data_IF_309118403279
#
_entry.id   IF_309118403279
#
_cell.length_a   1.000
_cell.length_b   1.000
_cell.length_c   1.000
_cell.angle_alpha   90.00
_cell.angle_beta   90.00
_cell.angle_gamma   90.00
#
_symmetry.space_group_name_H-M   'P 1'
#
loop_
_entity.id
_entity.type
_entity.pdbx_description
1 polymer ?
#
# COMPACT_ATOMS: atom_id res chain seq x y z
N UNK A 1 -1.15 -34.14 12.64
CA UNK A 1 -0.43 -34.48 11.76
C UNK A 1 -0.85 -34.52 10.07
N UNK A 2 -0.23 -33.78 9.07
CA UNK A 2 -0.66 -33.52 8.10
C UNK A 2 0.84 -34.05 7.21
N UNK A 3 0.84 -34.91 6.20
CA UNK A 3 1.72 -35.43 5.47
C UNK A 3 0.96 -35.89 3.92
N UNK A 4 2.51 -35.03 3.27
CA UNK A 4 2.54 -34.81 1.64
C UNK A 4 3.19 -36.04 0.99
N UNK A 5 2.79 -36.18 0.22
CA UNK A 5 3.19 -37.87 -0.86
C UNK A 5 2.73 -37.05 -1.99
N UNK A 6 4.33 -37.55 -3.01
CA UNK A 6 4.27 -37.47 -4.20
C UNK A 6 4.07 -38.88 -4.96
N UNK A 7 2.77 -38.66 -5.68
CA UNK A 7 2.42 -40.20 -6.57
C UNK A 7 2.49 -39.85 -8.11
N UNK A 8 3.63 -41.21 -8.44
CA UNK A 8 4.42 -40.69 -9.79
C UNK A 8 4.44 -42.12 -10.32
N UNK A 9 4.16 -42.25 -11.69
CA UNK A 9 4.67 -43.24 -12.88
C UNK A 9 6.21 -43.34 -12.53
N UNK A 10 6.68 -44.67 -12.18
CA UNK A 10 7.87 -44.84 -12.33
C UNK A 10 8.21 -45.95 -13.53
N UNK A 11 9.21 -45.51 -15.18
CA UNK A 11 8.90 -46.31 -16.18
C UNK A 11 10.00 -47.23 -16.14
N UNK A 12 11.07 -46.67 -15.59
CA UNK A 12 12.06 -47.85 -14.93
C UNK A 12 12.51 -49.16 -16.19
N UNK A 13 12.56 -50.35 -15.88
CA UNK A 13 12.91 -51.49 -17.24
C UNK A 13 11.65 -51.92 -17.93
N UNK A 14 10.54 -51.44 -17.47
CA UNK A 14 9.07 -52.09 -17.79
C UNK A 14 8.10 -51.07 -18.00
N UNK A 15 9.27 -49.83 -19.21
CA UNK A 15 8.29 -48.85 -19.39
C UNK A 15 6.51 -49.08 -20.05
N UNK A 16 6.43 -50.09 -20.55
CA UNK A 16 5.28 -50.41 -21.28
C UNK A 16 3.92 -50.62 -20.25
N UNK A 17 4.60 -51.27 -18.78
CA UNK A 17 3.43 -51.50 -17.63
C UNK A 17 4.36 -50.48 -16.28
N UNK A 18 4.33 -49.17 -16.45
CA UNK A 18 5.21 -48.25 -15.44
C UNK A 18 4.17 -48.92 -14.02
N UNK A 19 5.50 -48.65 -12.69
CA UNK A 19 5.37 -49.38 -11.25
C UNK A 19 4.42 -47.40 -11.04
N UNK A 20 3.31 -47.64 -10.38
CA UNK A 20 3.08 -46.47 -9.25
C UNK A 20 3.65 -46.55 -8.20
N UNK A 21 4.79 -45.44 -7.96
CA UNK A 21 5.11 -45.14 -6.98
C UNK A 21 4.82 -43.94 -5.73
N UNK A 22 4.72 -44.45 -4.68
CA UNK A 22 4.45 -43.54 -3.33
C UNK A 22 5.63 -43.01 -2.62
N UNK A 23 5.60 -41.27 -2.51
CA UNK A 23 6.89 -41.35 -1.86
C UNK A 23 6.27 -39.98 -0.52
N UNK A 24 6.61 -40.10 0.84
CA UNK A 24 6.40 -39.34 1.60
C UNK A 24 7.35 -38.09 1.45
N UNK A 25 6.95 -37.24 1.60
CA UNK A 25 8.39 -35.70 1.35
C UNK A 25 8.33 -34.95 2.45
N UNK A 26 7.06 -34.70 3.09
CA UNK A 26 7.13 -34.12 3.93
C UNK A 26 5.94 -34.38 5.08
N UNK A 27 5.84 -34.06 6.28
CA UNK A 27 5.56 -34.02 7.37
C UNK A 27 4.74 -32.60 8.68
N UNK A 28 3.74 -32.13 9.13
CA UNK A 28 3.25 -31.14 9.55
C UNK A 28 2.79 -31.89 10.78
N UNK A 29 3.52 -31.33 11.80
CA UNK A 29 2.87 -31.63 13.23
C UNK A 29 2.41 -30.50 13.62
N UNK A 30 0.97 -30.35 13.98
CA UNK A 30 0.48 -29.04 14.72
C UNK A 30 -0.07 -29.21 15.94
N UNK A 31 1.17 -28.65 17.12
CA UNK A 31 1.00 -29.44 18.94
C UNK A 31 0.53 -27.81 18.97
N UNK A 32 -0.49 -27.31 19.40
CA UNK A 32 -0.77 -26.18 20.24
C UNK A 32 -0.27 -25.10 19.02
N UNK A 33 0.40 -23.79 19.70
CA UNK A 33 0.95 -23.06 18.75
C UNK A 33 1.56 -23.05 17.92
N UNK A 34 2.75 -24.45 17.86
CA UNK A 34 3.77 -24.61 17.47
C UNK A 34 3.41 -25.75 16.24
N UNK A 35 4.10 -24.99 14.74
CA UNK A 35 4.12 -25.95 13.74
C UNK A 35 5.16 -26.48 13.61
N UNK A 36 5.66 -27.82 13.76
CA UNK A 36 6.83 -28.31 13.26
C UNK A 36 6.71 -29.09 12.21
N UNK A 37 8.04 -29.03 11.45
CA UNK A 37 7.95 -29.36 10.10
C UNK A 37 9.23 -30.15 9.62
N UNK A 38 8.66 -31.68 8.95
CA UNK A 38 9.99 -32.44 8.61
C UNK A 38 9.62 -32.63 7.47
N UNK A 39 10.83 -32.59 6.26
CA UNK A 39 11.07 -32.96 5.42
C UNK A 39 11.84 -34.43 4.99
N UNK A 40 11.42 -35.29 4.15
CA UNK A 40 12.23 -36.09 3.85
C UNK A 40 12.98 -35.74 2.06
N UNK A 41 14.89 -35.71 3.20
CA UNK A 41 15.45 -35.36 2.35
C UNK A 41 17.11 -35.71 2.35
N UNK A 42 18.36 -35.26 1.74
CA UNK A 42 19.57 -35.59 1.82
C UNK A 42 20.02 -34.64 3.13
N UNK A 43 20.03 -34.91 4.53
CA UNK A 43 20.96 -33.94 5.84
C UNK A 43 21.86 -33.45 5.72
N UNK A 44 22.01 -31.96 5.11
CA UNK A 44 22.94 -31.04 4.96
C UNK A 44 24.36 -32.18 4.10
N UNK A 45 23.68 -32.13 2.94
CA UNK A 45 24.21 -32.65 1.88
C UNK A 45 25.60 -34.33 2.28
N UNK A 46 24.88 -34.13 3.25
CA UNK A 46 25.50 -35.63 3.77
C UNK A 46 25.52 -36.99 2.63
N UNK A 47 25.05 -37.13 1.86
CA UNK A 47 24.37 -38.60 1.29
C UNK A 47 23.22 -39.11 1.87
N UNK A 48 22.74 -38.96 3.48
CA UNK A 48 22.23 -39.81 3.79
C UNK A 48 20.73 -39.26 3.94
N UNK A 49 19.78 -39.77 3.51
CA UNK A 49 18.41 -39.13 3.18
C UNK A 49 17.92 -39.97 4.30
N UNK A 50 17.15 -38.60 5.40
CA UNK A 50 16.08 -39.02 6.35
C UNK A 50 15.05 -37.73 6.81
N UNK A 51 14.36 -37.69 7.54
CA UNK A 51 13.63 -37.15 7.94
C UNK A 51 14.27 -35.45 8.72
N UNK A 52 14.71 -34.80 8.22
CA UNK A 52 15.26 -33.33 8.48
C UNK A 52 14.07 -32.30 9.34
N UNK A 53 14.23 -31.63 10.42
CA UNK A 53 14.05 -30.95 11.03
C UNK A 53 14.43 -28.93 11.13
N UNK A 54 13.43 -27.93 10.84
CA UNK A 54 13.87 -26.83 10.74
C UNK A 54 14.31 -26.53 8.92
N UNK A 55 13.59 -27.19 7.85
CA UNK A 55 13.79 -27.14 6.63
C UNK A 55 12.04 -27.12 6.18
N UNK A 56 11.56 -26.07 6.07
CA UNK A 56 10.88 -25.70 4.92
C UNK A 56 11.05 -25.58 3.55
N UNK A 57 11.31 -26.04 2.31
CA UNK A 57 11.98 -25.91 0.95
C UNK A 57 11.33 -26.51 0.27
N UNK A 58 10.23 -27.48 0.96
CA UNK A 58 9.26 -27.95 -0.26
C UNK A 58 7.89 -27.25 0.17
N UNK A 59 7.03 -26.57 -0.66
CA UNK A 59 5.85 -26.13 -0.63
C UNK A 59 4.63 -26.32 -1.84
N UNK A 60 3.94 -26.87 -1.27
CA UNK A 60 2.35 -27.48 -1.90
C UNK A 60 1.61 -26.73 -1.75
N UNK A 61 1.48 -25.46 -2.68
CA UNK A 61 0.26 -24.82 -3.24
C UNK A 61 -0.83 -25.41 -3.24
N UNK A 62 -0.49 -26.23 -4.15
CA UNK A 62 -1.38 -27.03 -5.51
C UNK A 62 -1.58 -28.66 -5.29
N UNK A 63 -1.80 -28.98 -3.95
CA UNK A 63 -2.05 -30.78 -3.77
C UNK A 63 -3.41 -30.77 -3.72
N UNK A 64 -3.70 -32.49 -4.28
CA UNK A 64 -4.91 -33.13 -3.93
C UNK A 64 -4.74 -33.22 -2.34
N UNK A 65 -5.91 -32.98 -1.58
CA UNK A 65 -6.23 -33.52 -0.16
C UNK A 65 -6.88 -34.17 -0.24
N UNK A 66 -6.15 -35.88 0.15
CA UNK A 66 -7.14 -36.96 0.47
C UNK A 66 -8.13 -37.03 1.69
N UNK A 67 -9.22 -36.85 0.94
CA UNK A 67 -10.72 -36.21 1.70
C UNK A 67 -11.20 -37.83 2.58
N UNK A 68 -10.97 -39.25 2.32
CA UNK A 68 -11.66 -40.43 2.83
C UNK A 68 -11.64 -40.45 4.35
N UNK A 69 -9.85 -39.64 5.47
CA UNK A 69 -10.21 -40.01 6.35
C UNK A 69 -10.37 -38.50 7.25
N UNK A 70 -10.15 -37.45 6.20
CA UNK A 70 -10.53 -36.09 6.81
C UNK A 70 -11.57 -36.00 8.10
N UNK A 71 -12.91 -36.18 8.48
CA UNK A 71 -13.76 -36.26 9.06
C UNK A 71 -13.07 -37.01 10.79
N UNK A 72 -12.70 -38.19 10.37
CA UNK A 72 -11.95 -38.89 11.54
C UNK A 72 -10.86 -37.96 12.09
N UNK A 73 -9.83 -38.11 11.08
CA UNK A 73 -8.77 -37.20 11.31
C UNK A 73 -8.71 -35.85 11.85
N UNK A 74 -10.41 -34.95 11.84
CA UNK A 74 -10.08 -34.25 12.33
C UNK A 74 -11.57 -33.53 13.92
N UNK A 75 -12.18 -34.64 14.02
CA UNK A 75 -13.00 -35.27 14.97
C UNK A 75 -12.26 -34.82 16.71
N UNK A 76 -12.60 -33.94 17.21
CA UNK A 76 -11.94 -33.51 18.77
C UNK A 76 -10.78 -32.64 18.13
N UNK A 77 -10.45 -32.04 17.38
CA UNK A 77 -9.53 -30.81 17.15
C UNK A 77 -9.96 -29.72 16.95
N UNK A 78 -9.29 -28.63 16.78
CA UNK A 78 -9.78 -27.33 16.56
C UNK A 78 -10.71 -26.64 14.91
N UNK A 79 -10.05 -27.91 14.56
CA UNK A 79 -10.43 -27.93 12.90
C UNK A 79 -11.53 -28.64 12.16
N UNK A 80 -12.04 -28.95 13.34
CA UNK A 80 -12.85 -30.33 13.09
C UNK A 80 -14.73 -29.87 12.38
N UNK A 81 -14.53 -28.38 12.67
CA UNK A 81 -15.33 -27.88 11.49
C UNK A 81 -14.98 -26.91 10.27
N UNK A 82 -13.88 -26.96 10.32
CA UNK A 82 -13.39 -25.82 8.78
C UNK A 82 -14.08 -26.15 7.95
N UNK A 83 -14.51 -26.93 7.52
CA UNK A 83 -15.44 -27.53 6.04
C UNK A 83 -13.54 -27.96 5.20
N UNK A 84 -13.21 -28.13 5.00
CA UNK A 84 -11.69 -28.09 4.30
C UNK A 84 -12.47 -29.66 3.82
N UNK A 85 -12.71 -30.66 4.02
CA UNK A 85 -13.76 -31.69 2.99
C UNK A 85 -14.44 -31.59 2.14
N UNK A 86 -15.19 -30.56 2.27
CA UNK A 86 -16.14 -29.76 1.47
C UNK A 86 -15.51 -28.93 0.41
N UNK A 87 -14.29 -28.17 0.69
CA UNK A 87 -13.62 -27.65 -0.28
C UNK A 87 -12.40 -28.28 -0.86
N UNK A 88 -12.39 -29.21 -0.32
CA UNK A 88 -11.51 -30.08 -1.06
C UNK A 88 -12.27 -31.17 -2.26
N UNK A 89 -13.22 -31.30 -2.06
CA UNK A 89 -14.23 -32.43 -3.09
C UNK A 89 -15.11 -31.22 -3.50
N UNK A 90 -15.06 -29.86 -3.94
CA UNK A 90 -15.75 -29.30 -4.65
C UNK A 90 -15.70 -29.12 -6.08
N UNK A 91 -14.34 -30.15 -6.68
CA UNK A 91 -14.60 -30.66 -7.93
C UNK A 91 -13.75 -31.93 -7.83
N UNK A 92 -13.68 -32.62 -9.38
CA UNK A 92 -12.86 -33.45 -9.41
C UNK A 92 -11.00 -33.19 -9.63
N UNK A 93 -10.10 -33.40 -8.61
CA UNK A 93 -8.58 -32.86 -8.90
C UNK A 93 -8.70 -31.44 -8.34
N UNK A 94 -9.54 -31.14 -6.96
CA UNK A 94 -9.49 -29.79 -7.40
C UNK A 94 -7.86 -29.41 -5.92
N UNK A 95 -7.25 -28.62 -6.16
CA UNK A 95 -6.21 -28.75 -5.47
C UNK A 95 -6.42 -27.48 -3.91
N UNK A 96 -5.36 -27.84 -2.62
CA UNK A 96 -5.50 -27.32 -1.71
C UNK A 96 -4.39 -26.61 -0.89
N UNK A 97 -3.89 -25.92 -0.32
CA UNK A 97 -3.28 -25.42 0.21
C UNK A 97 -3.37 -26.02 1.62
N UNK A 98 -3.20 -26.69 2.06
CA UNK A 98 -4.00 -27.29 3.49
C UNK A 98 -3.17 -26.76 4.47
N UNK A 99 -1.60 -26.25 4.77
CA UNK A 99 -1.27 -25.85 5.53
C UNK A 99 -1.40 -24.34 5.94
N UNK A 100 -1.97 -23.18 4.62
CA UNK A 100 -2.11 -22.46 4.65
C UNK A 100 -3.59 -22.31 5.13
N UNK A 101 -4.55 -23.33 4.58
CA UNK A 101 -5.96 -23.34 4.46
C UNK A 101 -5.95 -23.39 6.72
N UNK A 102 -5.18 -24.52 7.19
CA UNK A 102 -5.61 -24.64 8.85
C UNK A 102 -5.02 -23.33 9.09
N UNK A 103 -3.52 -23.01 9.04
CA UNK A 103 -3.05 -21.68 9.42
C UNK A 103 -4.38 -20.48 9.36
N UNK A 104 -4.88 -20.10 8.45
CA UNK A 104 -5.65 -19.00 8.07
C UNK A 104 -7.33 -19.07 8.76
N UNK A 105 -7.34 -20.76 8.79
CA UNK A 105 -8.92 -20.80 9.52
C UNK A 105 -8.81 -20.69 11.24
N UNK A 106 -7.43 -21.10 11.82
CA UNK A 106 -7.13 -20.63 13.20
C UNK A 106 -7.39 -19.39 13.09
N UNK A 107 -7.24 -18.19 12.49
CA UNK A 107 -7.02 -16.70 12.72
C UNK A 107 -8.40 -16.56 12.18
N UNK A 108 -8.98 -16.89 11.37
CA UNK A 108 -10.20 -16.36 10.16
C UNK A 108 -11.05 -17.39 10.05
N UNK A 109 -12.00 -18.00 11.32
CA UNK A 109 -12.97 -18.69 11.27
C UNK A 109 -14.55 -18.76 10.23
N UNK A 110 -14.09 -17.51 9.56
CA UNK A 110 -15.33 -17.31 8.65
C UNK A 110 -15.00 -17.59 7.13
N UNK A 111 -13.78 -18.36 7.09
CA UNK A 111 -13.52 -19.47 6.06
C UNK A 111 -14.14 -20.53 5.84
N UNK A 112 -14.49 -21.01 6.82
CA UNK A 112 -15.56 -22.12 7.32
C UNK A 112 -17.15 -21.79 6.33
N UNK A 113 -17.50 -20.37 6.65
CA UNK A 113 -19.17 -20.01 6.43
C UNK A 113 -18.66 -19.79 4.83
N UNK A 114 -17.80 -19.12 4.21
CA UNK A 114 -17.57 -18.85 2.93
C UNK A 114 -17.58 -20.00 2.09
N UNK A 115 -17.00 -21.45 2.83
CA UNK A 115 -17.22 -22.69 2.26
C UNK A 115 -18.06 -23.08 2.37
N UNK A 116 -18.81 -23.36 3.41
CA UNK A 116 -20.63 -23.90 3.38
C UNK A 116 -21.33 -22.96 2.59
N UNK A 117 -21.27 -21.44 2.12
CA UNK A 117 -21.87 -20.94 1.25
C UNK A 117 -21.58 -20.95 0.06
N UNK A 118 -20.54 -21.81 -0.23
CA UNK A 118 -19.98 -22.09 -2.14
C UNK A 118 -18.68 -21.19 -2.42
N UNK A 119 -18.28 -19.84 -1.56
CA UNK A 119 -17.26 -18.97 -2.27
C UNK A 119 -16.05 -19.73 -2.48
N UNK A 120 -16.06 -20.40 -3.31
CA UNK A 120 -14.65 -21.39 -3.26
C UNK A 120 -12.94 -20.53 -3.84
N UNK A 121 -13.77 -19.66 -5.05
CA UNK A 121 -12.70 -18.93 -5.06
C UNK A 121 -12.32 -17.88 -4.69
N UNK A 122 -12.98 -17.39 -3.85
CA UNK A 122 -12.29 -16.42 -2.34
C UNK A 122 -11.52 -16.96 -1.21
N UNK A 123 -12.07 -18.24 -1.68
CA UNK A 123 -11.06 -18.95 -0.29
C UNK A 123 -9.98 -19.75 -0.55
N UNK A 124 -10.00 -20.08 -1.59
CA UNK A 124 -8.87 -20.15 -2.27
C UNK A 124 -7.75 -19.72 -2.64
N UNK A 125 -8.12 -18.29 -2.97
CA UNK A 125 -7.13 -16.70 -2.96
C UNK A 125 -6.58 -16.49 -1.46
N UNK A 126 -8.00 -16.82 -0.28
CA UNK A 126 -7.59 -16.39 0.81
C UNK A 126 -6.45 -17.43 1.98
N UNK A 127 -6.79 -18.30 1.43
CA UNK A 127 -5.50 -19.69 1.69
C UNK A 127 -4.33 -19.60 0.65
N UNK A 128 -3.84 -18.19 -0.10
CA UNK A 128 -2.73 -18.13 -0.55
C UNK A 128 -1.73 -17.78 0.89
N UNK A 129 -0.40 -17.44 0.52
CA UNK A 129 0.66 -16.93 1.39
C UNK A 129 0.32 -15.24 0.83
N UNK A 130 0.39 -15.04 -0.40
CA UNK A 130 0.78 -13.35 -0.59
C UNK A 130 -0.48 -12.75 -0.49
N UNK A 131 -2.06 -13.27 -0.30
CA UNK A 131 -3.26 -13.24 -0.14
C UNK A 131 -3.23 -12.07 0.74
N UNK A 132 -3.54 -10.24 0.72
CA UNK A 132 -3.95 -9.77 1.97
C UNK A 132 -5.57 -9.53 2.35
N UNK A 133 -5.51 -9.43 3.57
CA UNK A 133 -7.24 -8.98 4.00
C UNK A 133 -8.03 -8.00 4.00
N UNK A 134 -7.17 -6.84 3.01
CA UNK A 134 -7.74 -5.57 3.28
C UNK A 134 -9.11 -5.73 2.78
N UNK A 135 -10.04 -6.40 1.97
CA UNK A 135 -11.13 -6.45 1.50
C UNK A 135 -12.28 -6.84 2.46
N UNK A 136 -11.97 -7.43 3.25
CA UNK A 136 -12.89 -7.74 4.23
C UNK A 136 -12.51 -7.26 5.74
N UNK A 137 -14.01 -7.29 6.30
CA UNK A 137 -14.17 -6.81 7.44
C UNK A 137 -14.15 -7.96 8.41
N UNK A 138 -12.93 -7.97 9.23
CA UNK A 138 -12.74 -8.56 10.36
C UNK A 138 -13.07 -8.85 11.44
N UNK A 139 -13.82 -8.07 11.97
CA UNK A 139 -14.68 -8.21 12.73
C UNK A 139 -16.04 -8.39 12.87
N UNK A 140 -16.47 -9.01 11.60
CA UNK A 140 -18.05 -9.30 10.95
C UNK A 140 -18.22 -10.59 12.16
N UNK A 141 -19.76 -10.76 12.22
CA UNK A 141 -20.18 -11.29 12.87
C UNK A 141 -20.71 -12.53 12.56
N UNK A 142 -21.01 -12.07 11.35
CA UNK A 142 -21.30 -13.19 9.84
C UNK A 142 -21.18 -12.91 8.91
N UNK A 143 -21.14 -13.61 7.36
CA UNK A 143 -20.81 -13.29 6.12
C UNK A 143 -21.32 -12.24 5.50
N UNK A 144 -22.61 -11.62 5.91
CA UNK A 144 -22.81 -10.27 4.88
C UNK A 144 -21.81 -9.46 5.73
N UNK A 145 -21.87 -9.55 7.09
CA UNK A 145 -20.69 -8.43 7.73
C UNK A 145 -19.45 -8.22 7.26
N UNK A 146 -18.97 -9.64 7.30
CA UNK A 146 -17.48 -9.70 6.71
C UNK A 146 -17.46 -9.01 5.37
N UNK A 147 -18.45 -9.21 4.36
CA UNK A 147 -18.45 -8.92 3.06
C UNK A 147 -18.66 -7.26 2.92
N UNK A 148 -19.59 -7.25 4.23
CA UNK A 148 -19.92 -5.66 4.22
C UNK A 148 -20.89 -5.21 2.88
N UNK A 149 -21.95 -6.09 2.54
CA UNK A 149 -22.90 -6.14 1.85
C UNK A 149 -24.34 -6.67 2.40
N UNK A 150 -25.18 -6.46 0.99
CA UNK A 150 -26.60 -7.03 2.02
C UNK A 150 -27.04 -8.39 1.19
N UNK A 151 -28.33 -8.83 1.57
CA UNK A 151 -28.58 -10.18 1.18
C UNK A 151 -28.84 -10.58 -0.19
N UNK A 152 -29.39 -9.48 -1.09
CA UNK A 152 -29.47 -9.73 -2.41
C UNK A 152 -27.94 -9.51 -3.38
N UNK A 153 -26.84 -8.38 -2.61
CA UNK A 153 -25.69 -8.52 -2.82
C UNK A 153 -24.61 -10.04 -2.84
N UNK A 154 -24.97 -10.60 -1.82
CA UNK A 154 -24.39 -11.38 -1.48
C UNK A 154 -24.81 -12.68 -2.42
N UNK A 155 -26.22 -12.98 -2.23
CA UNK A 155 -26.92 -13.46 -3.58
C UNK A 155 -26.18 -13.92 -4.91
N UNK A 156 -26.53 -12.78 -5.40
CA UNK A 156 -24.95 -12.25 -6.61
C UNK A 156 -24.07 -12.82 -7.13
N UNK A 157 -23.09 -12.64 -5.74
CA UNK A 157 -21.46 -12.83 -5.21
C UNK A 157 -21.85 -14.79 -5.19
N UNK A 158 -23.13 -15.22 -4.42
CA UNK A 158 -22.53 -16.61 -4.35
C UNK A 158 -22.92 -17.55 -5.48
N UNK A 159 -24.11 -16.67 -6.47
CA UNK A 159 -24.34 -17.24 -7.86
C UNK A 159 -22.83 -17.37 -8.79
N UNK A 160 -22.24 -16.31 -8.74
CA UNK A 160 -21.20 -15.94 -9.85
C UNK A 160 -19.52 -16.99 -9.37
N UNK A 161 -20.20 -17.15 -7.79
CA UNK A 161 -18.58 -17.76 -6.95
C UNK A 161 -17.14 -17.08 -7.17
N UNK A 162 -17.94 -16.08 -6.97
CA UNK A 162 -16.78 -14.46 -7.77
C UNK A 162 -15.34 -14.88 -6.80
N UNK A 163 -14.20 -14.51 -7.46
CA UNK A 163 -12.85 -13.98 -6.95
C UNK A 163 -13.17 -12.72 -6.13
N UNK A 164 -11.98 -12.32 -5.18
CA UNK A 164 -11.86 -10.72 -5.06
C UNK A 164 -11.86 -10.01 -5.60
N UNK A 165 -11.23 -9.70 -6.97
CA UNK A 165 -11.35 -9.28 -8.10
C UNK A 165 -12.40 -8.81 -8.25
N UNK A 166 -13.29 -9.55 -8.72
CA UNK A 166 -14.74 -9.26 -9.06
C UNK A 166 -15.37 -8.99 -8.50
N UNK A 167 -15.15 -9.21 -6.83
CA UNK A 167 -15.78 -8.77 -5.67
C UNK A 167 -15.35 -7.28 -5.77
N UNK A 168 -13.97 -6.76 -6.16
CA UNK A 168 -13.94 -5.40 -5.64
C UNK A 168 -14.59 -4.79 -6.59
N UNK A 169 -14.39 -5.11 -8.02
CA UNK A 169 -15.39 -4.32 -9.17
C UNK A 169 -16.76 -4.57 -8.87
N UNK A 170 -17.20 -5.62 -8.42
CA UNK A 170 -18.92 -5.26 -7.85
C UNK A 170 -19.31 -4.32 -6.77
N UNK A 171 -18.43 -4.28 -6.26
CA UNK A 171 -18.26 -3.49 -4.90
C UNK A 171 -18.30 -1.46 -5.75
N UNK A 172 -17.50 -1.73 -6.65
CA UNK A 172 -17.08 -0.35 -7.27
C UNK A 172 -18.07 0.32 -8.40
N UNK A 173 -18.62 -1.04 -8.63
CA UNK A 173 -20.27 -0.82 -9.68
C UNK A 173 -21.14 -0.54 -8.87
N UNK A 174 -21.30 -0.74 -7.59
CA UNK A 174 -22.65 -0.78 -6.94
C UNK A 174 -22.30 0.79 -6.09
N UNK A 175 -21.43 1.40 -6.14
CA UNK A 175 -21.20 2.34 -5.23
C UNK A 175 -21.40 3.54 -6.30
N UNK A 176 -21.27 3.23 -7.75
CA UNK A 176 -21.73 3.97 -8.53
C UNK A 176 -22.73 4.31 -8.94
N UNK A 177 -23.92 5.77 -8.84
CA UNK A 177 -25.04 5.56 -9.27
C UNK A 177 -25.96 5.42 -10.47
N UNK A 178 -24.25 5.59 -12.22
CA UNK A 178 -25.64 5.20 -12.93
C UNK A 178 -24.79 4.43 -13.66
N UNK A 179 -23.49 2.98 -12.64
CA UNK A 179 -23.46 1.70 -13.20
C UNK A 179 -24.59 0.92 -13.14
N UNK A 180 -24.63 0.15 -14.35
CA UNK A 180 -25.86 -0.86 -14.24
C UNK A 180 -24.37 -2.45 -14.35
N UNK A 181 -24.50 -3.06 -13.65
CA UNK A 181 -24.05 -4.57 -13.53
C UNK A 181 -24.60 -5.38 -14.65
N UNK A 182 -23.33 -5.82 -15.71
CA UNK A 182 -23.69 -6.61 -17.20
C UNK A 182 -24.50 -7.87 -16.36
N UNK A 183 -25.36 -8.50 -17.40
CA UNK A 183 -25.88 -10.13 -17.03
C UNK A 183 -25.20 -10.87 -17.05
N UNK A 184 -23.84 -10.91 -17.73
CA UNK A 184 -22.41 -11.46 -17.81
C UNK A 184 -21.16 -10.88 -17.36
N UNK A 185 -21.10 -11.24 -15.67
CA UNK A 185 -20.37 -10.13 -15.10
C UNK A 185 -19.66 -10.80 -15.26
N UNK A 186 -19.33 -11.69 -15.27
CA UNK A 186 -17.81 -12.65 -15.09
C UNK A 186 -17.24 -12.26 -16.59
N UNK A 187 -17.33 -12.34 -17.74
CA UNK A 187 -17.18 -12.31 -19.09
C UNK A 187 -17.04 -11.00 -19.08
N UNK A 188 -17.37 -10.05 -18.94
CA UNK A 188 -17.33 -8.57 -18.25
C UNK A 188 -16.28 -8.37 -17.66
N UNK A 189 -15.58 -8.88 -16.18
CA UNK A 189 -14.76 -9.29 -15.22
C UNK A 189 -13.13 -9.48 -16.23
N UNK A 190 -13.40 -10.78 -16.74
CA UNK A 190 -12.45 -11.51 -18.00
C UNK A 190 -11.86 -10.56 -18.80
N UNK A 191 -12.89 -10.28 -19.66
CA UNK A 191 -12.79 -9.39 -21.30
C UNK A 191 -11.80 -7.56 -20.70
N UNK A 192 -12.43 -7.21 -19.62
CA UNK A 192 -11.64 -6.29 -19.12
C UNK A 192 -10.64 -6.32 -17.68
N UNK A 193 -10.26 -7.06 -17.71
CA UNK A 193 -9.51 -7.34 -16.24
C UNK A 193 -8.22 -6.48 -16.51
N UNK A 194 -7.45 -6.00 -17.10
CA UNK A 194 -6.29 -5.19 -16.98
C UNK A 194 -6.87 -3.60 -17.25
N UNK A 195 -7.75 -3.31 -17.40
CA UNK A 195 -8.45 -2.11 -17.50
C UNK A 195 -9.97 -1.47 -16.77
N UNK A 196 -10.18 -2.43 -16.37
CA UNK A 196 -11.84 -2.59 -15.51
C UNK A 196 -11.40 -1.05 -14.73
N UNK A 197 -10.40 -0.40 -13.82
CA UNK A 197 -10.41 0.11 -13.18
C UNK A 197 -10.72 1.78 -13.89
N UNK A 198 -10.31 1.79 -15.01
CA UNK A 198 -10.56 2.66 -16.05
C UNK A 198 -11.53 2.82 -16.69
N UNK A 199 -12.16 1.26 -17.13
CA UNK A 199 -13.43 1.38 -17.91
C UNK A 199 -14.23 1.85 -16.65
N UNK A 200 -14.78 1.61 -15.59
CA UNK A 200 -15.32 2.18 -14.48
C UNK A 200 -15.62 3.34 -13.79
N UNK A 201 -14.31 4.18 -14.38
CA UNK A 201 -14.08 5.54 -14.14
C UNK A 201 -14.83 6.18 -15.46
N UNK A 202 -14.54 6.05 -16.32
CA UNK A 202 -14.97 6.33 -17.84
C UNK A 202 -16.64 5.87 -17.66
N UNK A 203 -17.27 4.90 -17.36
CA UNK A 203 -18.79 4.47 -17.32
C UNK A 203 -19.47 5.58 -16.27
N UNK A 204 -18.60 6.27 -15.15
CA UNK A 204 -19.25 7.60 -14.58
C UNK A 204 -20.28 8.73 -15.40
N UNK A 205 -19.50 8.90 -16.22
CA UNK A 205 -19.73 9.92 -17.21
C UNK A 205 -20.91 9.15 -18.31
N UNK A 206 -20.47 8.38 -19.54
CA UNK A 206 -21.37 7.48 -20.03
C UNK A 206 -21.56 6.17 -19.90
N UNK A 207 -22.05 5.15 -21.06
CA UNK A 207 -22.43 3.83 -20.68
C UNK A 207 -21.22 3.14 -21.57
N UNK A 208 -20.56 1.95 -20.98
CA UNK A 208 -19.73 1.10 -21.94
C UNK A 208 -19.74 0.97 -23.23
N UNK A 209 -20.92 0.55 -23.94
CA UNK A 209 -20.85 1.05 -25.67
C UNK A 209 -20.44 2.02 -25.94
N UNK A 210 -20.71 3.26 -25.44
CA UNK A 210 -19.85 4.50 -25.68
C UNK A 210 -18.56 4.94 -25.30
N UNK A 211 -18.00 4.01 -24.16
CA UNK A 211 -16.48 3.86 -24.03
C UNK A 211 -15.77 3.08 -24.77
N UNK A 212 -16.32 1.89 -25.64
CA UNK A 212 -15.88 1.51 -26.56
C UNK A 212 -16.17 1.83 -27.95
N UNK A 213 -16.81 2.30 -28.44
CA UNK A 213 -16.70 3.21 -29.50
C UNK A 213 -16.28 4.54 -29.36
N UNK A 214 -16.30 5.09 -28.43
CA UNK A 214 -15.24 6.45 -28.72
C UNK A 214 -13.99 5.92 -28.85
N UNK A 215 -13.19 5.05 -28.17
CA UNK A 215 -11.80 4.83 -27.50
C UNK A 215 -11.88 3.83 -29.00
N UNK A 216 -12.44 3.22 -29.78
CA UNK A 216 -12.08 2.91 -30.76
C UNK A 216 -11.73 3.53 -32.09
N UNK A 217 -12.61 4.50 -31.75
CA UNK A 217 -12.63 5.90 -33.16
C UNK A 217 -11.32 6.76 -32.38
N UNK A 218 -11.05 6.59 -32.05
CA UNK A 218 -9.84 7.62 -31.36
C UNK A 218 -8.07 6.80 -31.49
N UNK A 219 -8.74 5.36 -31.27
CA UNK A 219 -7.13 4.38 -32.05
C UNK A 219 -6.77 4.55 -33.26
N UNK A 220 -5.75 5.06 -33.22
CA UNK A 220 -4.49 4.89 -34.05
C UNK A 220 -3.31 4.10 -33.95
N UNK A 221 -2.34 3.97 -34.94
CA UNK A 221 -1.04 3.21 -35.23
C UNK A 221 -0.34 3.72 -33.55
N UNK A 222 -0.13 4.83 -33.77
CA UNK A 222 0.32 5.84 -32.67
C UNK A 222 -0.43 5.93 -31.08
N UNK A 223 -1.57 5.78 -31.53
CA UNK A 223 -2.25 5.76 -30.44
C UNK A 223 -2.99 4.37 -29.86
N UNK A 224 -2.48 3.40 -29.24
CA UNK A 224 -3.28 2.12 -29.15
C UNK A 224 -4.31 2.58 -28.18
N UNK A 225 -5.68 1.49 -28.59
CA UNK A 225 -6.72 1.68 -27.58
C UNK A 225 -6.92 1.68 -25.59
N UNK A 226 -5.63 1.73 -25.37
CA UNK A 226 -5.65 1.79 -24.24
C UNK A 226 -4.67 3.00 -23.89
N UNK A 227 -3.80 3.93 -24.66
CA UNK A 227 -3.44 4.95 -24.36
C UNK A 227 -4.27 6.27 -24.86
N UNK A 228 -5.64 5.81 -25.58
CA UNK A 228 -6.52 6.45 -26.22
C UNK A 228 -7.18 6.51 -24.58
N UNK A 229 -7.82 5.76 -23.99
CA UNK A 229 -8.54 5.54 -23.05
C UNK A 229 -8.26 5.97 -21.17
N UNK A 230 -6.87 5.99 -21.33
CA UNK A 230 -6.06 6.95 -20.18
C UNK A 230 -6.03 8.08 -20.38
N UNK A 231 -5.72 8.98 -21.96
CA UNK A 231 -5.59 9.86 -22.17
C UNK A 231 -6.91 10.41 -22.14
N UNK A 232 -8.34 10.06 -22.42
CA UNK A 232 -9.59 10.69 -22.80
C UNK A 232 -10.12 10.77 -21.11
N UNK A 233 -9.61 9.69 -20.65
CA UNK A 233 -10.19 9.50 -18.81
C UNK A 233 -9.10 11.09 -18.39
N UNK A 234 -7.82 10.70 -17.92
CA UNK A 234 -7.42 12.19 -17.88
C UNK A 234 -7.58 13.56 -18.55
N UNK A 235 -8.20 13.91 -19.60
CA UNK A 235 -9.04 14.95 -19.72
C UNK A 235 -10.09 15.03 -19.18
N UNK A 236 -11.11 13.68 -18.88
CA UNK A 236 -11.90 14.03 -18.51
C UNK A 236 -12.02 14.54 -16.47
N UNK A 237 -10.79 14.52 -16.33
CA UNK A 237 -10.52 14.80 -14.93
C UNK A 237 -10.11 16.15 -14.88
N UNK A 238 -9.51 16.50 -15.93
CA UNK A 238 -9.21 18.21 -15.58
C UNK A 238 -10.49 18.52 -16.68
N UNK A 239 -11.84 18.60 -17.36
CA UNK A 239 -12.11 18.91 -17.49
C UNK A 239 -13.22 19.46 -16.72
N UNK A 240 -13.64 18.10 -15.42
CA UNK A 240 -14.33 18.45 -14.54
C UNK A 240 -13.95 19.19 -13.16
N UNK A 241 -12.14 19.60 -13.04
CA UNK A 241 -11.63 20.61 -12.12
C UNK A 241 -11.88 21.73 -12.63
N UNK A 242 -11.94 22.38 -14.10
CA UNK A 242 -12.17 22.90 -14.55
C UNK A 242 -13.84 23.90 -15.00
N UNK A 243 -14.60 22.91 -14.19
CA UNK A 243 -15.73 23.01 -14.16
C UNK A 243 -16.50 23.06 -15.20
N UNK A 244 -15.92 22.36 -16.27
CA UNK A 244 -16.27 22.05 -17.46
C UNK A 244 -18.00 21.17 -17.81
N UNK A 245 -19.05 21.23 -18.49
CA UNK A 245 -19.93 20.27 -18.22
C UNK A 245 -20.02 18.68 -19.01
N UNK A 246 -19.68 17.80 -18.07
CA UNK A 246 -19.66 16.61 -18.08
C UNK A 246 -20.35 16.22 -19.98
N UNK A 247 -21.95 16.65 -19.10
CA UNK A 247 -23.28 16.10 -19.64
C UNK A 247 -23.21 16.63 -21.36
N UNK A 248 -22.52 17.11 -21.68
CA UNK A 248 -21.92 18.06 -22.92
C UNK A 248 -21.36 17.42 -24.08
N UNK A 249 -21.70 16.97 -24.82
CA UNK A 249 -21.83 15.56 -26.12
C UNK A 249 -20.04 16.17 -26.33
N UNK A 250 -20.26 17.22 -26.87
CA UNK A 250 -18.31 18.12 -27.00
C UNK A 250 -17.65 18.33 -26.07
N UNK A 251 -18.04 18.31 -24.72
CA UNK A 251 -17.18 18.09 -24.04
C UNK A 251 -16.54 16.63 -23.40
N UNK A 252 -17.81 15.83 -23.46
CA UNK A 252 -17.88 14.66 -23.22
C UNK A 252 -16.86 13.06 -23.97
N UNK A 253 -16.91 13.86 -25.46
CA UNK A 253 -16.78 13.06 -26.34
C UNK A 253 -15.66 14.15 -27.58
N UNK A 254 -14.61 14.76 -27.25
CA UNK A 254 -13.85 15.65 -27.75
C UNK A 254 -13.75 14.91 -29.78
N UNK A 255 -13.48 15.89 -30.42
CA UNK A 255 -13.06 15.35 -31.60
C UNK A 255 -11.54 15.27 -31.88
N UNK A 256 -11.05 16.36 -31.33
CA UNK A 256 -9.47 15.82 -31.21
C UNK A 256 -8.72 15.86 -29.67
N UNK A 257 -9.01 14.40 -29.29
CA UNK A 257 -8.84 14.05 -28.24
C UNK A 257 -7.61 14.67 -27.38
N UNK A 258 -6.40 14.57 -28.25
CA UNK A 258 -5.13 15.12 -27.68
C UNK A 258 -4.93 16.34 -27.47
N UNK A 259 -5.63 17.03 -28.43
CA UNK A 259 -5.72 18.65 -28.59
C UNK A 259 -6.25 19.36 -27.37
N UNK A 260 -7.39 18.25 -27.08
CA UNK A 260 -8.23 19.05 -26.14
C UNK A 260 -8.16 18.40 -24.40
N UNK A 261 -6.96 17.34 -24.50
CA UNK A 261 -6.05 17.03 -23.33
C UNK A 261 -5.19 18.31 -23.32
N UNK A 262 -4.32 18.15 -24.05
CA UNK A 262 -3.20 18.87 -23.86
C UNK A 262 -3.04 20.51 -23.56
N UNK A 263 -4.51 21.24 -24.16
CA UNK A 263 -5.17 22.61 -23.72
C UNK A 263 -5.38 22.36 -22.22
N UNK A 264 -6.40 21.76 -21.83
CA UNK A 264 -6.84 21.59 -20.09
C UNK A 264 -5.57 21.34 -19.67
N UNK A 265 -4.85 20.55 -19.80
CA UNK A 265 -3.19 19.93 -19.01
C UNK A 265 -2.35 21.64 -18.78
N UNK A 266 -2.58 21.95 -19.61
CA UNK A 266 -1.81 23.44 -19.93
C UNK A 266 -2.36 24.47 -18.48
N UNK A 267 -4.30 24.36 -19.01
CA UNK A 267 -4.83 25.45 -17.90
C UNK A 267 -4.32 24.83 -16.18
N UNK A 268 -4.79 23.33 -16.05
CA UNK A 268 -5.15 23.36 -15.08
C UNK A 268 -3.21 23.26 -14.24
N UNK A 269 -2.35 22.63 -14.85
CA UNK A 269 -0.99 23.13 -14.51
C UNK A 269 -0.68 24.51 -14.09
N UNK A 270 -1.06 25.68 -14.86
CA UNK A 270 -1.22 27.07 -14.52
C UNK A 270 -1.70 26.91 -13.41
N UNK A 271 -2.95 26.41 -13.06
CA UNK A 271 -3.59 26.94 -11.96
C UNK A 271 -2.47 26.38 -10.82
N UNK A 272 -2.82 24.95 -10.94
CA UNK A 272 -1.57 24.54 -9.30
C UNK A 272 -0.51 25.15 -9.80
N UNK A 273 0.37 25.14 -10.23
CA UNK A 273 1.52 26.17 -9.78
C UNK A 273 1.06 27.89 -9.50
N UNK A 274 0.13 28.55 -9.90
CA UNK A 274 -0.24 29.63 -9.21
C UNK A 274 -0.69 28.96 -7.46
N UNK A 275 -1.57 28.62 -7.44
CA UNK A 275 -1.97 28.02 -6.29
C UNK A 275 -0.99 27.40 -4.95
N UNK A 276 0.19 26.78 -5.73
CA UNK A 276 1.16 26.41 -4.86
C UNK A 276 2.07 27.34 -4.24
N UNK A 277 2.34 28.62 -5.36
CA UNK A 277 3.12 30.01 -5.55
C UNK A 277 2.25 31.16 -4.04
N UNK A 278 0.61 30.48 -4.28
CA UNK A 278 -0.10 31.25 -3.11
C UNK A 278 0.16 30.53 -1.79
N UNK A 279 0.25 29.29 -1.77
CA UNK A 279 0.64 28.66 -0.68
C UNK A 279 2.00 28.62 -0.06
N UNK A 280 2.69 29.07 -1.05
CA UNK A 280 4.12 29.35 -0.40
C UNK A 280 4.34 30.52 -0.11
N UNK A 281 3.70 31.70 -0.53
CA UNK A 281 3.39 32.53 0.24
C UNK A 281 2.87 32.75 1.03
N UNK A 282 1.77 32.69 1.05
CA UNK A 282 1.07 32.07 3.02
C UNK A 282 2.06 31.73 4.18
N UNK A 283 2.50 30.39 3.86
CA UNK A 283 3.55 30.00 4.53
C UNK A 283 4.63 30.69 5.08
N UNK A 284 5.05 31.70 3.78
CA UNK A 284 6.31 32.56 4.38
C UNK A 284 6.09 33.27 4.96
N UNK A 285 4.42 34.30 4.57
CA UNK A 285 4.10 34.91 5.91
C UNK A 285 3.94 34.70 6.64
N UNK A 286 3.31 33.49 7.23
CA UNK A 286 2.96 32.94 9.05
C UNK A 286 4.68 33.34 9.15
N UNK A 287 5.14 31.79 8.86
CA UNK A 287 6.76 32.03 9.61
C UNK A 287 7.65 33.25 9.35
N UNK A 288 7.18 34.11 8.44
CA UNK A 288 8.26 35.65 9.05
C UNK A 288 7.65 36.45 10.09
N UNK A 289 6.34 36.21 10.36
CA UNK A 289 5.56 36.93 11.37
C UNK A 289 6.12 35.69 12.95
N UNK A 290 6.22 34.55 12.66
CA UNK A 290 6.75 33.79 13.88
C UNK A 290 8.15 33.92 13.93
N UNK A 291 9.01 33.92 13.25
CA UNK A 291 10.62 33.95 12.86
C UNK A 291 10.48 35.71 13.67
N UNK A 292 9.80 36.66 13.24
CA UNK A 292 10.08 37.97 14.04
C UNK A 292 10.13 37.64 15.22
N UNK A 293 8.84 36.74 16.21
CA UNK A 293 8.75 37.08 17.33
C UNK A 293 10.01 36.09 18.16
N UNK A 294 10.65 35.45 17.08
CA UNK A 294 11.90 34.53 17.66
C UNK A 294 13.39 34.99 18.16
N UNK A 295 13.17 36.20 16.97
CA UNK A 295 14.55 36.65 17.12
C UNK A 295 14.28 37.41 18.63
N UNK A 296 13.93 37.69 19.44
CA UNK A 296 14.10 38.22 20.43
C UNK A 296 14.10 37.12 21.53
N UNK A 297 13.83 35.91 21.54
CA UNK A 297 13.83 34.94 22.22
C UNK A 297 14.90 33.50 22.17
N UNK A 298 15.59 33.53 20.54
CA UNK A 298 16.34 32.40 20.46
C UNK A 298 17.43 33.25 19.80
N UNK A 299 18.01 34.62 19.21
CA UNK A 299 19.16 35.30 19.15
C UNK A 299 19.91 35.37 20.30
N UNK A 300 21.18 35.04 20.41
CA UNK A 300 22.06 34.91 21.26
C UNK A 300 23.52 35.08 20.68
N UNK A 301 24.01 35.13 22.04
CA UNK A 301 25.64 35.40 21.16
C UNK A 301 26.65 35.39 22.69
N UNK A 302 27.83 33.86 22.10
CA UNK A 302 28.74 33.79 23.67
C UNK A 302 30.07 34.04 22.66
N UNK A 303 30.92 34.38 23.15
CA UNK A 303 32.52 34.27 22.98
C UNK A 303 32.40 34.73 21.27
N UNK A 304 33.43 33.84 20.35
CA UNK A 304 33.24 34.39 18.68
C UNK A 304 31.74 33.65 17.77
N UNK A 305 30.64 33.79 18.38
CA UNK A 305 29.84 33.14 17.71
C UNK A 305 28.02 33.46 18.42
N UNK A 306 27.49 33.57 17.44
CA UNK A 306 26.43 33.87 17.11
C UNK A 306 25.33 32.92 16.83
N UNK A 307 23.89 33.05 17.69
CA UNK A 307 22.75 32.18 17.09
C UNK A 307 21.68 33.37 16.57
N UNK A 308 21.59 33.33 14.92
CA UNK A 308 20.61 33.73 14.23
C UNK A 308 19.75 33.29 13.79
N UNK A 309 18.35 33.98 14.25
CA UNK A 309 17.11 33.36 13.75
C UNK A 309 17.07 34.26 12.01
N UNK A 310 17.06 32.91 11.41
CA UNK A 310 16.35 33.11 9.63
C UNK A 310 15.17 34.08 9.65
N UNK A 311 15.50 34.84 8.78
CA UNK A 311 14.49 35.88 8.27
C UNK A 311 12.71 35.48 7.70
N UNK A 312 13.23 34.34 7.29
CA UNK A 312 12.12 33.57 6.41
C UNK A 312 12.55 32.23 6.45
N UNK A 313 11.09 31.81 5.17
CA UNK A 313 11.49 30.44 4.70
C UNK A 313 12.54 30.14 3.38
N UNK A 314 12.42 31.04 2.90
CA UNK A 314 13.33 31.34 1.61
C UNK A 314 14.98 31.45 2.12
N UNK A 315 15.23 32.12 3.34
CA UNK A 315 16.55 32.61 4.11
C UNK A 315 16.84 30.67 4.45
N UNK A 316 16.17 30.36 5.19
CA UNK A 316 16.26 28.65 5.19
C UNK A 316 16.83 27.74 4.02
N UNK A 317 16.02 27.77 2.97
CA UNK A 317 16.23 27.00 1.86
C UNK A 317 17.73 27.75 1.05
N UNK A 318 17.90 28.49 1.29
CA UNK A 318 19.01 29.38 0.32
C UNK A 318 20.23 28.73 1.61
N UNK A 319 20.27 28.72 2.55
CA UNK A 319 21.24 28.37 3.72
C UNK A 319 21.62 26.69 3.46
N UNK A 320 20.33 25.78 3.75
CA UNK A 320 20.57 24.49 3.38
C UNK A 320 20.88 24.04 2.23
N UNK A 321 20.98 24.69 0.61
CA UNK A 321 21.45 24.74 -0.56
C UNK A 321 22.59 24.86 -0.77
N UNK A 322 23.11 25.97 -0.24
CA UNK A 322 24.83 26.27 0.58
C UNK A 322 25.54 25.57 1.12
N UNK A 323 24.90 24.77 2.55
CA UNK A 323 25.87 24.05 3.29
C UNK A 323 25.35 22.02 2.85
N UNK A 324 24.55 22.22 1.33
CA UNK A 324 24.73 20.92 1.03
C UNK A 324 23.56 19.72 1.57
N UNK A 325 22.96 20.49 2.47
CA UNK A 325 22.05 19.32 3.18
C UNK A 325 20.62 20.34 3.25
N UNK A 326 19.59 18.64 3.00
CA UNK A 326 17.97 19.02 2.10
C UNK A 326 17.69 19.76 3.64
N UNK A 327 17.08 21.29 3.32
CA UNK A 327 15.93 21.46 4.10
C UNK A 327 14.49 21.85 3.68
N UNK A 328 14.10 21.22 2.49
CA UNK A 328 12.73 20.95 1.87
C UNK A 328 11.58 20.48 2.78
N UNK A 329 12.08 19.97 3.46
CA UNK A 329 10.75 19.41 4.40
C UNK A 329 10.78 19.72 5.70
N UNK A 330 11.20 20.86 5.91
CA UNK A 330 11.31 21.94 7.18
C UNK A 330 10.40 22.70 7.37
N UNK A 331 10.01 23.25 5.80
CA UNK A 331 9.01 24.68 5.90
C UNK A 331 7.49 24.72 6.52
N UNK A 332 6.85 23.39 6.26
CA UNK A 332 5.46 23.24 6.97
C UNK A 332 5.55 23.65 8.47
N UNK A 333 6.42 22.37 8.85
CA UNK A 333 6.84 22.62 10.82
C UNK A 333 7.41 24.09 11.04
N UNK A 334 7.97 24.75 10.88
CA UNK A 334 8.46 25.81 10.92
C UNK A 334 7.49 26.88 10.59
N UNK A 335 6.59 27.17 9.50
CA UNK A 335 5.39 27.79 9.38
C UNK A 335 4.20 27.72 10.50
N UNK A 336 4.27 26.12 10.83
CA UNK A 336 3.61 26.07 11.39
C UNK A 336 3.81 25.72 13.28
N UNK A 337 5.26 26.57 13.48
CA UNK A 337 6.26 26.58 14.66
C UNK A 337 5.97 25.09 15.96
N UNK A 338 6.24 23.94 14.82
CA UNK A 338 6.38 22.75 15.46
C UNK A 338 8.14 22.51 15.81
N UNK A 339 8.91 23.21 14.64
CA UNK A 339 10.17 23.56 14.57
C UNK A 339 10.78 24.70 14.77
N UNK A 340 11.88 25.19 14.73
CA UNK A 340 12.51 26.38 14.48
C UNK A 340 14.00 25.89 14.12
N UNK A 341 14.50 26.59 12.83
CA UNK A 341 15.93 26.44 12.35
C UNK A 341 16.50 27.58 12.44
N UNK A 342 17.61 27.73 12.99
CA UNK A 342 18.64 28.59 13.85
C UNK A 342 19.73 28.57 12.93
N UNK A 343 20.49 29.65 12.92
CA UNK A 343 21.73 29.89 12.17
C UNK A 343 22.65 29.91 13.40
N UNK A 344 23.84 29.26 13.27
CA UNK A 344 24.83 29.58 13.89
C UNK A 344 25.68 30.37 12.85
N UNK A 345 26.70 31.24 13.82
CA UNK A 345 27.10 32.34 12.40
C UNK A 345 28.57 32.59 13.67
N UNK A 346 30.20 32.70 12.97
CA UNK A 346 30.91 33.78 13.33
C UNK A 346 30.63 35.10 13.50
N UNK A 347 30.77 35.65 14.50
CA UNK A 347 31.01 37.27 14.46
C UNK A 347 31.16 37.89 13.44
N UNK A 348 32.84 37.69 13.31
CA UNK A 348 33.81 37.91 12.05
C UNK A 348 32.32 38.13 10.45
N UNK A 349 31.90 37.11 10.57
CA UNK A 349 31.24 36.82 9.11
C UNK A 349 29.85 36.11 9.33
N UNK A 350 28.94 37.10 10.04
CA UNK A 350 27.94 37.08 10.19
C UNK A 350 26.38 36.59 9.18
N UNK A 351 27.29 37.17 7.47
CA UNK A 351 26.29 36.89 6.27
C UNK A 351 27.00 35.60 5.75
N UNK A 352 27.66 34.54 6.28
CA UNK A 352 28.21 33.61 5.66
C UNK A 352 27.81 32.49 6.64
N UNK A 353 26.95 31.48 5.72
CA UNK A 353 26.78 29.96 5.90
C UNK A 353 27.49 29.37 6.40
N UNK A 354 27.42 28.69 7.96
CA UNK A 354 28.19 28.32 8.96
C UNK A 354 28.13 26.72 9.12
N UNK A 355 26.31 27.15 10.47
CA UNK A 355 26.04 25.69 10.74
C UNK A 355 24.19 26.07 10.90
N UNK A 356 23.89 25.15 10.71
CA UNK A 356 22.27 25.44 11.12
C UNK A 356 21.71 24.07 12.23
N UNK A 357 20.87 24.75 12.90
CA UNK A 357 20.67 24.08 14.12
C UNK A 357 19.43 24.03 14.49
N UNK A 358 18.41 22.58 14.32
CA UNK A 358 17.08 22.53 14.59
C UNK A 358 17.09 22.42 15.99
N UNK A 359 15.77 22.68 16.55
CA UNK A 359 15.41 22.84 17.62
C UNK A 359 13.93 22.57 17.93
N UNK A 360 13.24 21.70 18.51
CA UNK A 360 12.03 21.17 18.83
C UNK A 360 11.43 21.05 20.22
N UNK A 361 10.44 21.47 20.61
CA UNK A 361 9.81 21.26 21.81
C UNK A 361 11.19 22.02 23.07
N UNK A 362 11.77 23.02 22.41
CA UNK A 362 12.94 23.59 22.98
C UNK A 362 13.85 22.46 23.49
N UNK A 363 14.45 22.08 22.91
CA UNK A 363 15.49 20.66 22.86
C UNK A 363 16.11 20.60 21.08
N UNK A 364 17.57 20.34 20.99
CA UNK A 364 17.93 20.36 20.08
C UNK A 364 18.13 19.23 19.35
N UNK A 365 17.69 19.25 18.35
CA UNK A 365 16.97 17.80 17.53
C UNK A 365 18.53 17.54 16.50
N UNK A 366 19.17 18.60 16.21
CA UNK A 366 20.62 18.51 15.06
C UNK A 366 21.53 20.04 15.34
N UNK A 367 22.38 19.51 14.72
CA UNK A 367 23.19 20.85 14.01
C UNK A 367 24.23 20.15 13.53
N UNK A 368 24.12 20.62 12.15
CA UNK A 368 24.84 20.53 10.74
C UNK A 368 25.57 21.88 10.13
N UNK A 369 26.90 21.27 9.76
CA UNK A 369 27.55 22.13 9.10
C UNK A 369 27.49 21.69 7.86
N UNK A 370 28.17 21.65 6.82
CA UNK A 370 28.78 22.07 5.44
C UNK A 370 28.68 20.45 4.53
N UNK A 371 28.06 19.60 4.28
CA UNK A 371 28.01 18.34 3.71
C UNK A 371 28.03 17.41 5.25
N UNK A 372 26.93 17.76 5.95
CA UNK A 372 25.99 17.19 7.04
C UNK A 372 27.81 16.32 8.24
N UNK A 373 28.74 17.34 7.33
CA UNK A 373 29.89 17.47 8.68
C UNK A 373 29.22 17.60 10.25
N UNK A 374 29.96 16.58 11.06
CA UNK A 374 29.77 17.24 12.82
C UNK A 374 30.20 18.55 13.36
N UNK A 375 29.70 18.60 14.08
CA UNK A 375 30.22 20.11 14.74
C UNK A 375 31.72 20.00 15.37
N UNK A 376 32.33 20.87 15.13
CA UNK A 376 34.01 21.55 15.67
C UNK A 376 33.39 21.24 17.06
N UNK A 377 34.63 21.00 18.14
CA UNK A 377 34.76 21.44 19.12
C UNK A 377 33.94 22.53 19.73
N UNK A 378 34.52 24.10 18.94
CA UNK A 378 33.93 24.99 18.80
C UNK A 378 32.45 25.39 19.21
N UNK A 379 32.12 24.51 17.91
CA UNK A 379 30.67 24.27 17.85
C UNK A 379 29.60 23.68 18.90
N UNK A 380 30.30 22.83 19.16
CA UNK A 380 30.07 21.74 20.55
C UNK A 380 29.65 22.34 21.66
N UNK A 381 30.74 23.01 22.43
CA UNK A 381 30.88 24.05 23.44
C UNK A 381 29.28 24.97 23.60
N UNK A 382 29.79 25.57 22.49
CA UNK A 382 28.80 26.71 22.24
C UNK A 382 27.28 25.98 22.00
N UNK A 383 27.02 25.17 21.49
CA UNK A 383 25.82 24.67 21.40
C UNK A 383 25.21 23.89 22.90
N UNK A 384 26.23 23.18 23.53
CA UNK A 384 26.01 22.85 25.13
C UNK A 384 25.75 24.46 25.81
N UNK A 385 26.29 25.10 25.56
CA UNK A 385 26.49 26.26 26.40
C UNK A 385 24.29 27.44 25.89
N UNK A 386 24.68 27.14 24.78
CA UNK A 386 23.03 28.03 24.19
C UNK A 386 21.83 26.74 24.99
N UNK A 387 21.77 25.20 24.85
CA UNK A 387 20.94 24.36 25.39
C UNK A 387 20.89 24.95 26.60
N UNK A 388 22.12 25.05 27.90
CA UNK A 388 21.81 25.54 29.34
C UNK A 388 21.27 26.76 29.68
N UNK A 389 21.98 28.22 28.75
CA UNK A 389 21.46 29.51 28.78
C UNK A 389 20.36 29.56 28.58
N UNK A 390 19.73 29.04 27.41
CA UNK A 390 18.62 29.69 26.49
C UNK A 390 17.55 28.85 26.55
N UNK A 391 17.72 27.45 25.85
CA UNK A 391 16.38 26.40 26.02
C UNK A 391 15.94 25.99 27.22
N UNK A 392 17.17 25.68 28.32
CA UNK A 392 16.46 25.35 29.54
C UNK A 392 16.03 26.36 30.21
N UNK A 393 15.93 27.35 30.35
CA UNK A 393 14.92 28.40 30.79
C UNK A 393 13.34 28.69 30.29
N UNK A 394 13.57 28.73 28.69
CA UNK A 394 12.41 28.10 28.21
C UNK A 394 11.34 27.31 28.07
N UNK A 395 12.28 26.60 28.63
CA UNK A 395 11.44 25.06 28.93
C UNK A 395 10.89 24.99 30.24
N UNK A 396 11.60 25.65 30.75
CA UNK A 396 10.92 25.62 32.80
C UNK A 396 9.72 26.23 32.83
N UNK A 397 9.92 27.74 31.98
CA UNK A 397 8.68 28.65 31.85
C UNK A 397 7.49 28.11 30.96
N UNK A 398 7.84 27.04 29.59
CA UNK A 398 6.89 26.77 28.93
C UNK A 398 5.91 25.64 30.19
N UNK A 399 6.57 24.99 30.99
CA UNK A 399 6.13 23.87 31.65
C UNK A 399 5.31 24.41 33.60
N UNK A 400 6.07 25.78 33.09
CA UNK A 400 5.12 26.63 34.20
C UNK A 400 3.35 27.16 33.66
N UNK A 401 3.88 27.77 32.72
CA UNK A 401 2.05 28.34 31.97
C UNK A 401 1.35 27.52 31.61
N UNK A 402 2.19 25.82 31.29
CA UNK A 402 1.25 24.64 30.64
C UNK A 402 0.32 23.83 32.06
#
# INVERSE_FOLDING_TARGET
MVRFFSIYKYYGKHYKTPEIRTLELKRIFYEDTKCLKYEWRNFKQTGEIRWCDGWDGYTFYDAACYTANLEKALTGTPYQYCAIKQFADRYEGASVNVPYYLKRYSSKPFIEYMVKAGLYHMVEELTQPWYFFGEYNQDGKNLLEVLGVTREQFRFIQQNDMYSFEFRTYKKMLSQKKCKIPEDFRSFCQQYERDISLILELMQYTTLHKVERYCSQQTTEKQPYFAVMRLWRDYLRFAVRLGYNTKNSFVLFPKRLIQAHDHVADVVQKIEEKELREKMKLENERAKSLLEKYRKIYSWTDGGLSVVVPEDLFSIREEGHTLHHCVANYTQDVADGKTIILFIRRNSELTKPFYTMEVTDESIRQCQGFGYCGSTEEVKNFVDAYEQKVLKPLKLLAQAVS
#
